data_IF_470789169907
#
_entry.id   IF_470789169907
#
_cell.length_a   1.000
_cell.length_b   1.000
_cell.length_c   1.000
_cell.angle_alpha   90.00
_cell.angle_beta   90.00
_cell.angle_gamma   90.00
#
_symmetry.space_group_name_H-M   'P 1'
#
loop_
_entity.id
_entity.type
_entity.pdbx_description
1 polymer ?
#
# COMPACT_ATOMS: atom_id res chain seq x y z
N UNK A 1 30.04 9.35 -5.77
CA UNK A 1 28.71 8.99 -4.87
C UNK A 1 29.65 8.62 -3.74
N UNK A 2 29.49 9.22 -2.13
CA UNK A 2 30.52 8.83 -1.09
C UNK A 2 29.88 7.41 -0.91
N UNK A 3 30.74 6.40 -0.43
CA UNK A 3 30.08 5.02 -0.25
C UNK A 3 30.00 5.29 1.48
N UNK A 4 28.77 5.12 1.93
CA UNK A 4 28.41 5.15 3.52
C UNK A 4 28.46 3.41 3.77
N UNK A 5 29.35 3.75 4.74
CA UNK A 5 29.44 2.29 5.30
C UNK A 5 27.95 1.78 6.27
N UNK A 6 27.36 3.01 6.94
CA UNK A 6 26.01 2.58 7.68
C UNK A 6 24.82 3.23 7.11
N UNK A 7 23.72 2.55 7.52
CA UNK A 7 23.13 3.13 6.89
C UNK A 7 21.31 3.33 8.54
N UNK A 8 20.51 4.48 8.58
CA UNK A 8 19.51 4.40 9.26
C UNK A 8 18.14 3.60 8.56
N UNK A 9 17.82 2.86 9.13
CA UNK A 9 16.47 1.85 8.79
C UNK A 9 15.23 2.25 10.02
N UNK A 10 14.61 2.71 9.43
CA UNK A 10 13.33 3.57 10.06
C UNK A 10 11.87 2.57 9.84
N UNK A 11 11.26 2.06 10.72
CA UNK A 11 10.05 1.50 10.44
C UNK A 11 9.07 2.74 10.36
N UNK A 12 7.79 2.65 10.13
CA UNK A 12 6.48 3.69 9.79
C UNK A 12 5.52 2.63 9.67
N UNK A 13 4.29 3.36 10.36
CA UNK A 13 3.06 2.34 10.31
C UNK A 13 2.05 3.21 9.87
N UNK A 14 1.24 3.42 9.09
CA UNK A 14 0.14 4.20 8.71
C UNK A 14 -1.15 3.52 7.80
N UNK A 15 -2.07 3.80 7.74
CA UNK A 15 -3.76 3.21 7.13
C UNK A 15 -3.72 4.22 5.32
N UNK A 16 -3.63 3.10 4.79
CA UNK A 16 -3.65 3.56 3.25
C UNK A 16 -4.87 3.19 2.83
N UNK A 17 -5.91 4.11 2.00
CA UNK A 17 -6.95 3.97 1.60
C UNK A 17 -6.36 3.08 0.82
N UNK A 18 -7.63 1.66 0.10
CA UNK A 18 -6.97 0.99 -1.03
C UNK A 18 -8.60 0.56 -1.82
N UNK A 19 -9.68 1.17 -0.98
CA UNK A 19 -11.17 1.46 -2.07
C UNK A 19 -11.58 2.34 -1.25
N UNK A 20 -12.56 3.24 -1.98
CA UNK A 20 -13.50 4.49 -1.26
C UNK A 20 -14.71 4.35 -2.57
N UNK A 21 -16.18 4.24 -1.70
CA UNK A 21 -17.15 5.01 -2.76
C UNK A 21 -18.09 5.85 -2.17
N UNK A 22 -18.49 6.47 -2.75
CA UNK A 22 -19.74 7.62 -2.21
C UNK A 22 -20.66 7.27 -2.55
N UNK A 23 -22.20 7.75 -1.80
CA UNK A 23 -23.08 7.56 -1.61
C UNK A 23 -24.16 8.86 -2.72
N UNK A 24 -24.30 8.68 -4.26
CA UNK A 24 -24.51 9.47 -4.84
C UNK A 24 -25.75 10.03 -4.78
N UNK A 25 -26.78 9.40 -3.94
CA UNK A 25 -28.39 9.82 -4.02
C UNK A 25 -28.25 10.66 -2.54
N UNK A 26 -27.19 10.77 -1.99
CA UNK A 26 -27.07 12.15 -0.65
C UNK A 26 -27.12 13.22 -1.20
N UNK A 27 -26.46 13.30 -2.18
CA UNK A 27 -26.10 14.56 -2.82
C UNK A 27 -26.93 15.37 -4.05
N UNK A 28 -28.12 14.74 -4.01
CA UNK A 28 -28.98 14.84 -5.41
C UNK A 28 -29.96 15.66 -4.75
N UNK A 29 -30.59 15.23 -3.20
CA UNK A 29 -31.94 15.60 -3.32
C UNK A 29 -31.99 16.43 -1.44
N UNK A 30 -31.75 17.52 -1.19
CA UNK A 30 -32.54 18.29 -0.28
C UNK A 30 -33.96 18.97 -0.48
N UNK A 31 -34.55 18.69 -1.88
CA UNK A 31 -35.80 19.10 -1.83
C UNK A 31 -36.68 17.86 -2.69
N UNK A 32 -37.11 16.61 -1.77
CA UNK A 32 -38.50 16.25 -2.28
C UNK A 32 -38.68 15.06 -0.70
N UNK A 33 -38.96 15.55 0.13
CA UNK A 33 -39.89 14.60 1.03
C UNK A 33 -40.90 14.03 0.20
N UNK A 34 -41.16 12.33 0.54
CA UNK A 34 -42.19 11.75 0.01
C UNK A 34 -42.05 10.88 -1.10
N UNK A 35 -41.01 9.88 -1.22
CA UNK A 35 -41.40 8.79 -2.17
C UNK A 35 -40.62 7.33 -1.77
N UNK A 36 -39.55 7.25 -0.34
CA UNK A 36 -38.50 6.84 -0.37
C UNK A 36 -38.72 5.47 0.95
N UNK A 37 -39.24 4.66 0.57
CA UNK A 37 -39.47 3.15 1.01
C UNK A 37 -38.78 1.92 0.36
N UNK A 38 -38.74 1.94 -0.89
CA UNK A 38 -38.67 0.43 -1.54
C UNK A 38 -37.29 0.72 -2.28
N UNK A 39 -36.39 1.89 -2.86
CA UNK A 39 -35.02 2.36 -3.39
C UNK A 39 -34.11 2.11 -2.04
N UNK A 40 -34.68 2.20 -1.09
CA UNK A 40 -33.19 2.25 0.11
C UNK A 40 -32.57 0.75 0.41
N UNK A 41 -32.62 -0.30 -0.46
CA UNK A 41 -31.98 -1.34 -0.32
C UNK A 41 -30.85 -1.72 -1.26
N UNK A 42 -30.79 -1.44 -2.27
CA UNK A 42 -29.87 -1.46 -2.92
C UNK A 42 -29.05 -1.08 -3.11
N UNK A 43 -29.15 0.46 -2.18
CA UNK A 43 -27.76 1.52 -1.93
C UNK A 43 -27.33 0.85 -0.30
N UNK A 44 -27.86 0.19 -0.18
CA UNK A 44 -27.33 -0.31 1.15
C UNK A 44 -25.95 -1.49 1.28
N UNK A 45 -25.70 -1.73 0.28
CA UNK A 45 -24.67 -2.78 -0.35
C UNK A 45 -23.27 -1.81 -1.23
N UNK A 46 -21.97 -2.02 -0.19
CA UNK A 46 -21.30 -1.84 -1.21
C UNK A 46 -20.35 -2.91 -1.02
N UNK A 47 -19.91 -3.93 -2.45
CA UNK A 47 -19.06 -4.69 -3.23
C UNK A 47 -17.65 -4.24 -3.24
N UNK A 48 -16.63 -4.43 -2.26
CA UNK A 48 -15.03 -3.86 -2.46
C UNK A 48 -14.55 -5.14 -3.29
N UNK A 49 -14.02 -4.69 -4.41
CA UNK A 49 -13.12 -5.59 -5.26
C UNK A 49 -11.80 -5.54 -5.89
N UNK A 50 -11.10 -4.30 -4.63
CA UNK A 50 -9.70 -4.60 -5.46
C UNK A 50 -8.35 -5.24 -5.06
N UNK A 51 -7.85 -4.51 -6.21
CA UNK A 51 -6.25 -5.19 -6.25
C UNK A 51 -5.48 -4.42 -5.84
N UNK A 52 -4.53 -4.68 -4.81
CA UNK A 52 -3.52 -4.60 -3.57
C UNK A 52 -2.61 -4.82 -3.98
N UNK A 53 -1.33 -4.50 -4.28
CA UNK A 53 0.21 -4.83 -4.55
C UNK A 53 0.64 -4.74 -3.03
N UNK A 54 1.14 -6.24 -2.08
CA UNK A 54 1.41 -6.50 -1.02
C UNK A 54 2.70 -5.36 -0.68
N UNK A 55 3.89 -5.34 -1.79
CA UNK A 55 4.71 -4.92 -2.00
C UNK A 55 5.09 -3.61 -3.02
N UNK A 56 5.76 -2.34 -2.31
CA UNK A 56 5.85 -1.36 -3.40
C UNK A 56 7.16 -0.93 -2.57
N UNK A 57 8.26 -0.77 -3.52
CA UNK A 57 9.68 -0.31 -3.53
C UNK A 57 9.79 1.23 -4.35
N UNK A 58 10.23 1.89 -3.66
CA UNK A 58 10.76 3.29 -4.20
C UNK A 58 12.02 3.96 -3.85
N UNK A 59 12.37 3.95 -5.02
CA UNK A 59 14.12 4.91 -5.71
C UNK A 59 13.66 6.14 -5.71
N UNK A 60 14.17 7.28 -4.94
CA UNK A 60 14.05 8.71 -5.12
C UNK A 60 12.63 9.12 -5.36
N UNK A 61 11.61 8.01 -4.65
CA UNK A 61 9.86 8.36 -4.98
C UNK A 61 9.70 7.64 -5.85
N UNK A 62 10.32 6.99 -6.96
CA UNK A 62 9.39 6.19 -8.13
C UNK A 62 9.92 4.89 -7.81
N UNK A 63 8.29 4.22 -8.32
CA UNK A 63 8.28 2.93 -8.29
C UNK A 63 9.56 1.99 -8.84
N UNK A 64 10.23 1.03 -8.07
CA UNK A 64 11.32 0.30 -8.67
C UNK A 64 11.01 -0.96 -7.99
N UNK A 65 12.00 -1.90 -9.12
CA UNK A 65 11.57 -3.43 -9.49
C UNK A 65 13.10 -4.02 -8.84
N UNK A 66 13.24 -5.05 -8.21
CA UNK A 66 14.58 -6.06 -8.34
C UNK A 66 15.17 -5.92 -9.59
N UNK A 67 16.33 -5.94 -9.74
CA UNK A 67 16.88 -5.93 -11.21
C UNK A 67 17.29 -7.38 -11.60
N UNK A 68 16.69 -8.34 -11.93
CA UNK A 68 16.97 -9.71 -11.64
C UNK A 68 17.78 -9.79 -13.14
N UNK A 69 18.54 -9.07 -13.78
CA UNK A 69 19.02 -9.44 -15.17
C UNK A 69 20.47 -8.88 -14.35
N UNK A 70 20.47 -8.16 -13.25
CA UNK A 70 22.15 -7.79 -12.56
C UNK A 70 22.25 -8.88 -11.38
N UNK A 71 23.02 -9.86 -12.13
CA UNK A 71 24.08 -10.65 -11.05
C UNK A 71 24.54 -9.95 -9.75
N UNK A 72 24.00 -10.27 -8.76
CA UNK A 72 24.47 -10.77 -7.26
C UNK A 72 25.74 -10.84 -7.41
N UNK A 73 26.49 -9.24 -7.33
CA UNK A 73 27.94 -9.15 -6.97
C UNK A 73 28.24 -8.61 -5.85
N UNK A 74 28.70 -9.32 -4.92
CA UNK A 74 29.36 -9.14 -3.57
C UNK A 74 28.43 -9.01 -2.72
N UNK A 75 27.45 -9.70 -2.61
CA UNK A 75 25.75 -9.94 -2.04
C UNK A 75 25.22 -8.96 -1.78
N UNK A 76 24.68 -8.15 -3.00
CA UNK A 76 24.15 -6.88 -2.72
C UNK A 76 22.75 -7.32 -3.87
N UNK A 77 21.94 -6.56 -3.79
CA UNK A 77 20.58 -6.62 -4.38
C UNK A 77 20.19 -5.72 -5.03
N UNK A 78 19.95 -5.41 -6.27
CA UNK A 78 19.93 -4.14 -7.09
C UNK A 78 18.45 -3.80 -7.32
N UNK A 79 18.11 -2.75 -7.36
CA UNK A 79 16.87 -2.03 -7.72
C UNK A 79 16.84 -1.10 -8.71
N UNK A 80 15.95 -1.12 -9.93
CA UNK A 80 15.93 -0.23 -10.60
C UNK A 80 14.63 0.58 -11.30
N UNK A 81 14.50 1.89 -11.55
CA UNK A 81 13.17 2.11 -11.42
C UNK A 81 12.80 1.69 -12.75
N UNK A 82 11.07 2.08 -12.93
CA UNK A 82 10.49 1.37 -14.02
C UNK A 82 10.29 2.14 -15.25
N UNK A 83 11.20 3.29 -14.90
CA UNK A 83 10.87 4.35 -16.60
C UNK A 83 12.13 4.28 -17.31
N UNK A 84 11.84 3.95 -18.90
CA UNK A 84 12.21 3.73 -19.76
C UNK A 84 13.21 4.39 -20.34
N UNK A 85 13.25 5.70 -19.98
CA UNK A 85 13.82 6.90 -20.54
C UNK A 85 15.12 7.57 -19.78
N UNK A 86 15.20 7.31 -18.42
CA UNK A 86 16.07 7.93 -17.70
C UNK A 86 17.68 6.87 -17.37
N UNK A 87 18.44 7.06 -17.55
CA UNK A 87 20.02 6.33 -17.55
C UNK A 87 19.98 5.72 -15.91
N UNK A 88 19.72 4.77 -16.63
CA UNK A 88 20.07 3.73 -15.06
C UNK A 88 20.25 3.59 -13.64
N UNK A 89 19.05 4.58 -13.39
CA UNK A 89 18.74 4.91 -11.54
C UNK A 89 18.36 4.04 -11.32
N UNK A 90 19.45 3.01 -10.43
CA UNK A 90 19.67 2.14 -9.58
C UNK A 90 20.27 2.26 -8.48
N UNK A 91 19.75 1.29 -7.22
CA UNK A 91 20.44 1.22 -5.85
C UNK A 91 20.91 -0.45 -5.64
N UNK A 92 22.10 -0.49 -5.06
CA UNK A 92 22.11 -1.78 -4.74
C UNK A 92 22.21 -1.67 -3.09
N UNK A 93 21.43 -2.87 -2.43
CA UNK A 93 21.53 -3.30 -1.55
C UNK A 93 22.30 -4.43 -0.40
N UNK A 94 23.10 -4.08 0.04
CA UNK A 94 23.49 -5.35 0.87
C UNK A 94 22.61 -6.58 1.51
N UNK A 95 22.88 -7.42 1.04
CA UNK A 95 21.59 -8.37 1.35
C UNK A 95 21.22 -8.57 2.63
N UNK A 96 22.16 -8.51 3.66
CA UNK A 96 22.04 -8.35 4.74
C UNK A 96 20.88 -7.74 5.51
N UNK A 97 20.82 -6.43 4.91
CA UNK A 97 20.00 -5.80 5.05
C UNK A 97 18.24 -5.83 4.57
N UNK A 98 18.36 -6.72 3.74
CA UNK A 98 17.01 -7.25 3.05
C UNK A 98 16.83 -8.27 4.30
N UNK A 99 17.84 -8.95 4.81
CA UNK A 99 17.54 -10.42 6.08
C UNK A 99 16.89 -9.31 6.83
N UNK A 100 17.43 -8.84 7.32
CA UNK A 100 17.08 -7.44 8.81
C UNK A 100 15.21 -7.50 8.16
N UNK A 101 15.28 -6.78 7.20
CA UNK A 101 13.67 -6.50 6.61
C UNK A 101 12.86 -7.85 6.56
N UNK A 102 13.56 -8.51 6.22
CA UNK A 102 12.37 -10.25 6.10
C UNK A 102 12.52 -10.31 7.18
N UNK A 103 13.00 -10.56 8.26
CA UNK A 103 13.08 -11.16 9.50
C UNK A 103 12.26 -10.27 10.41
N UNK A 104 12.24 -9.15 10.47
CA UNK A 104 11.17 -8.16 10.84
C UNK A 104 10.09 -8.36 10.29
N UNK A 105 9.84 -8.62 9.18
CA UNK A 105 8.01 -9.05 8.58
C UNK A 105 7.24 -10.60 8.69
N UNK A 106 8.73 -11.33 8.70
CA UNK A 106 8.29 -12.55 9.05
C UNK A 106 7.53 -12.98 10.65
N UNK A 107 8.88 -12.74 11.53
CA UNK A 107 8.45 -12.37 13.19
C UNK A 107 6.71 -11.97 13.21
N UNK A 108 6.19 -10.65 11.96
CA UNK A 108 4.35 -10.38 11.95
C UNK A 108 4.08 -11.27 11.18
N UNK A 109 4.73 -12.54 10.71
CA UNK A 109 3.11 -13.35 9.97
C UNK A 109 2.88 -13.11 8.42
N UNK A 110 3.70 -11.98 8.14
CA UNK A 110 3.15 -11.79 6.63
C UNK A 110 4.07 -11.59 5.34
N UNK A 111 5.37 -12.14 5.42
CA UNK A 111 6.62 -11.60 4.12
C UNK A 111 6.13 -12.57 3.24
N UNK A 112 6.23 -13.51 3.20
CA UNK A 112 6.09 -14.55 2.10
C UNK A 112 4.20 -14.74 1.19
N UNK A 113 4.46 -14.13 0.67
CA UNK A 113 2.89 -14.57 -0.40
C UNK A 113 2.52 -13.50 -1.56
N UNK A 114 1.83 -13.58 -2.66
CA UNK A 114 1.73 -13.16 -3.63
C UNK A 114 2.18 -11.68 -3.70
N UNK A 115 2.77 -10.91 -4.58
CA UNK A 115 2.77 -10.04 -5.17
C UNK A 115 1.51 -9.02 -4.88
N UNK A 116 0.74 -9.37 -5.52
CA UNK A 116 -0.54 -8.72 -5.60
C UNK A 116 -2.31 -9.64 -4.94
N UNK A 117 -2.91 -8.91 -4.21
CA UNK A 117 -3.82 -10.13 -3.46
C UNK A 117 -5.34 -8.89 -4.46
N UNK A 118 -6.61 -9.95 -4.73
CA UNK A 118 -7.48 -9.24 -5.03
C UNK A 118 -7.85 -9.34 -3.66
N UNK A 119 -9.03 -8.15 -2.53
CA UNK A 119 -9.73 -7.90 -1.79
C UNK A 119 -10.77 -7.97 -2.57
N UNK A 120 -11.81 -8.82 -1.80
CA UNK A 120 -13.40 -9.42 -2.28
C UNK A 120 -13.92 -8.77 -0.33
N UNK A 121 -15.28 -8.30 -1.22
CA UNK A 121 -16.14 -8.20 0.09
C UNK A 121 -17.10 -7.33 -0.25
N UNK A 122 -18.33 -8.11 0.69
CA UNK A 122 -19.54 -7.57 1.03
C UNK A 122 -19.70 -6.58 1.99
N UNK A 123 -20.27 -5.24 2.27
CA UNK A 123 -20.32 -4.60 3.40
C UNK A 123 -22.15 -4.06 3.33
N UNK A 124 -22.86 -4.66 4.10
CA UNK A 124 -23.53 -4.00 4.28
C UNK A 124 -23.97 -2.99 5.26
N UNK A 125 -24.78 -2.08 4.75
CA UNK A 125 -24.81 -0.27 5.70
C UNK A 125 -26.01 -0.96 6.98
N UNK A 126 -25.94 -0.73 8.04
CA UNK A 126 -27.10 -1.01 9.00
C UNK A 126 -27.85 0.02 8.56
N UNK A 127 -29.44 -0.90 8.98
CA UNK A 127 -30.79 0.08 7.88
C UNK A 127 -30.51 1.65 8.80
N UNK A 128 -30.17 2.13 9.91
CA UNK A 128 -30.52 2.95 10.64
C UNK A 128 -29.39 4.22 10.36
N UNK A 129 -28.31 3.76 9.29
CA UNK A 129 -27.31 5.01 8.86
C UNK A 129 -27.57 5.37 7.48
N UNK A 130 -27.82 6.96 7.76
CA UNK A 130 -27.22 7.19 6.65
C UNK A 130 -25.76 7.61 6.11
N UNK A 131 -25.63 7.37 5.01
CA UNK A 131 -24.00 7.42 5.09
C UNK A 131 -23.34 8.18 3.42
N UNK A 132 -22.72 8.98 3.43
CA UNK A 132 -21.76 9.87 2.20
C UNK A 132 -20.62 9.22 1.39
N UNK A 133 -20.41 8.58 2.12
CA UNK A 133 -18.46 7.93 1.72
C UNK A 133 -18.48 6.60 2.55
N UNK A 134 -18.17 5.57 1.71
CA UNK A 134 -17.63 4.16 2.46
C UNK A 134 -16.08 4.27 2.07
N UNK A 135 -15.01 4.10 2.99
CA UNK A 135 -13.64 3.92 2.99
C UNK A 135 -13.05 2.35 3.09
N UNK A 136 -12.08 1.61 2.73
CA UNK A 136 -11.50 0.63 3.21
C UNK A 136 -9.57 1.19 3.45
N UNK A 137 -9.08 0.55 3.93
CA UNK A 137 -8.31 0.86 4.36
C UNK A 137 -7.20 0.16 4.98
N UNK A 138 -5.79 -0.10 4.28
CA UNK A 138 -4.86 -1.52 4.52
C UNK A 138 -3.91 -0.85 5.52
N UNK A 139 -3.68 -1.38 7.29
CA UNK A 139 -2.27 -1.20 7.68
C UNK A 139 -1.30 -1.13 6.47
N UNK A 140 -0.31 -0.30 6.52
CA UNK A 140 0.88 -0.10 5.79
C UNK A 140 2.28 -0.26 6.28
N UNK A 141 3.12 -1.10 6.74
CA UNK A 141 4.31 -0.77 7.30
C UNK A 141 5.53 -0.46 6.46
N UNK A 142 6.08 0.43 6.56
CA UNK A 142 7.02 1.71 5.31
C UNK A 142 8.65 1.32 6.35
N UNK A 143 9.29 0.57 5.63
CA UNK A 143 11.13 0.52 5.88
C UNK A 143 11.17 1.73 4.90
N UNK A 144 12.22 2.67 5.79
CA UNK A 144 12.80 3.80 4.95
C UNK A 144 14.30 3.92 4.98
N UNK A 145 14.75 3.64 4.47
CA UNK A 145 16.44 3.47 4.59
C UNK A 145 17.39 4.70 4.12
N UNK A 146 18.10 5.51 5.17
CA UNK A 146 18.70 6.44 4.64
C UNK A 146 19.82 6.41 4.84
N UNK A 147 20.64 7.36 3.71
CA UNK A 147 22.22 7.13 4.33
C UNK A 147 22.27 8.15 5.42
N UNK A 148 23.95 7.98 5.82
CA UNK A 148 23.72 9.01 7.74
C UNK A 148 23.52 10.65 6.88
N UNK A 149 24.10 10.87 6.01
CA UNK A 149 23.76 12.34 5.31
C UNK A 149 22.46 13.07 5.06
N UNK A 150 21.18 11.55 5.37
CA UNK A 150 20.10 12.07 5.67
C UNK A 150 19.20 11.56 4.20
N UNK A 151 19.78 11.24 2.91
CA UNK A 151 19.59 11.10 1.34
C UNK A 151 18.59 9.68 2.37
N UNK A 152 17.16 9.60 1.44
CA UNK A 152 16.63 8.46 1.33
C UNK A 152 17.61 7.82 0.26
N UNK A 153 17.79 6.27 0.50
CA UNK A 153 18.41 5.58 -0.50
C UNK A 153 17.24 4.68 -1.34
N UNK A 154 15.95 4.16 -0.44
CA UNK A 154 15.11 3.48 -0.89
C UNK A 154 14.24 3.28 0.55
N UNK A 155 12.86 3.41 -0.15
CA UNK A 155 11.46 2.70 1.00
C UNK A 155 11.20 1.59 0.53
N UNK A 156 10.39 0.57 1.18
CA UNK A 156 9.83 -0.19 0.79
C UNK A 156 8.28 -0.20 1.44
N UNK A 157 7.46 -0.14 1.37
CA UNK A 157 5.95 -0.07 1.68
C UNK A 157 5.37 -1.53 1.70
N UNK A 158 5.17 -2.10 2.97
CA UNK A 158 4.72 -3.35 2.62
C UNK A 158 3.05 -3.04 3.13
N UNK A 159 2.09 -3.79 2.36
CA UNK A 159 0.80 -3.83 3.26
C UNK A 159 0.05 -4.73 3.32
N UNK A 160 -0.21 -4.70 4.76
CA UNK A 160 -0.40 -5.84 5.48
C UNK A 160 -2.34 -6.31 5.07
N UNK A 161 -2.11 -6.92 3.83
CA UNK A 161 -3.64 -7.58 3.71
C UNK A 161 -4.41 -8.34 4.58
N UNK A 162 -3.89 -8.96 5.93
CA UNK A 162 -5.04 -9.51 6.56
C UNK A 162 -5.15 -7.99 7.92
N UNK A 163 -4.96 -7.13 7.86
CA UNK A 163 -5.29 -5.82 8.56
C UNK A 163 -6.04 -4.72 7.62
N UNK A 164 -6.72 -5.33 7.15
CA UNK A 164 -7.82 -4.20 6.41
C UNK A 164 -8.98 -3.56 7.11
N UNK A 165 -9.53 -2.71 7.73
CA UNK A 165 -10.45 -1.55 8.35
C UNK A 165 -11.99 -1.29 7.34
N UNK A 166 -12.60 -1.07 7.36
CA UNK A 166 -13.39 -0.40 6.90
C UNK A 166 -14.45 0.64 7.52
N UNK A 167 -14.71 2.02 7.11
CA UNK A 167 -15.77 2.43 7.90
C UNK A 167 -16.48 3.20 6.59
N UNK A 168 -17.17 3.73 7.50
CA UNK A 168 -18.67 4.73 6.85
C UNK A 168 -18.46 5.61 7.45
N UNK A 169 -18.75 7.30 6.53
CA UNK A 169 -18.47 8.39 6.72
C UNK A 169 -20.23 8.65 6.57
#
# INVERSE_FOLDING_TARGET
>A
MRKSVFYELSLNLWWEQIYSRENELVTWDISQDIYRSSVHRENNIVVVNERVKRLVSLVCGVEAEKDEDRLDAEGFVWFKIKEQHSRRVGVGLNLAILEKIRFLQQTRGWFDGPREVRIKGRKEVRSDIVWRKFGCYVLVEGFVLRRMDGSVLINFSFRNTSKIECKWE
#
